data_IF_015086832276
#
_entry.id   IF_015086832276
#
_cell.length_a   1.000
_cell.length_b   1.000
_cell.length_c   1.000
_cell.angle_alpha   90.00
_cell.angle_beta   90.00
_cell.angle_gamma   90.00
#
_symmetry.space_group_name_H-M   'P 1'
#
loop_
_entity.id
_entity.type
_entity.pdbx_description
1 polymer ?
#
# COMPACT_ATOMS: atom_id res chain seq x y z
N UNK A 1 24.15 52.50 68.95
CA UNK A 1 24.04 51.41 68.13
C UNK A 1 24.01 51.77 66.36
N UNK A 2 24.88 51.26 65.31
CA UNK A 2 24.97 51.36 64.29
C UNK A 2 23.95 49.88 63.61
N UNK A 3 22.94 49.84 63.10
CA UNK A 3 22.70 48.66 62.52
C UNK A 3 22.95 49.24 60.58
N UNK A 4 23.49 48.46 60.85
CA UNK A 4 23.98 48.38 58.91
C UNK A 4 22.64 47.63 58.09
N UNK A 5 22.40 48.18 56.96
CA UNK A 5 21.35 47.72 56.08
C UNK A 5 21.26 45.94 55.20
N UNK A 6 20.46 45.57 54.57
CA UNK A 6 20.88 44.45 53.89
C UNK A 6 21.44 44.27 52.85
N UNK A 7 22.27 43.31 53.02
CA UNK A 7 23.30 42.78 51.71
C UNK A 7 22.24 42.40 50.44
N UNK A 8 22.32 43.10 49.16
CA UNK A 8 22.04 43.01 48.03
C UNK A 8 22.62 41.41 47.50
N UNK A 9 22.03 40.15 47.46
CA UNK A 9 22.72 39.41 46.80
C UNK A 9 22.66 39.58 45.14
N UNK A 10 23.83 39.02 44.65
CA UNK A 10 23.73 39.08 43.41
C UNK A 10 23.92 37.13 42.63
N UNK A 11 22.63 37.66 41.96
CA UNK A 11 22.80 36.16 40.83
C UNK A 11 23.84 36.24 39.68
N UNK A 12 25.07 35.07 39.97
CA UNK A 12 25.95 35.15 38.94
C UNK A 12 25.21 34.01 38.04
N UNK A 13 25.06 34.71 36.74
CA UNK A 13 25.00 34.11 35.70
C UNK A 13 26.26 33.42 34.47
N UNK A 14 26.41 32.08 34.82
CA UNK A 14 27.57 31.48 33.68
C UNK A 14 27.46 31.70 32.86
N UNK A 15 26.98 32.08 32.16
CA UNK A 15 27.44 32.39 30.62
C UNK A 15 28.13 31.20 29.78
N UNK A 16 27.56 30.35 29.43
CA UNK A 16 28.44 29.31 28.45
C UNK A 16 28.89 30.08 26.90
N UNK A 17 29.90 29.59 26.51
CA UNK A 17 30.70 30.25 25.28
C UNK A 17 29.86 29.91 24.40
N UNK A 18 29.25 31.14 23.13
CA UNK A 18 28.38 30.76 22.16
C UNK A 18 29.25 29.99 21.29
N UNK A 19 30.33 29.57 21.72
CA UNK A 19 31.45 28.87 20.16
C UNK A 19 31.13 27.34 20.63
N UNK A 20 30.75 27.39 22.36
CA UNK A 20 30.72 25.61 22.65
C UNK A 20 29.46 25.29 21.81
N UNK A 21 28.17 26.34 22.26
CA UNK A 21 26.92 26.13 21.58
C UNK A 21 26.48 25.38 20.19
N UNK A 22 27.33 26.32 19.57
CA UNK A 22 27.46 26.26 18.03
C UNK A 22 28.14 24.68 17.53
N UNK A 23 29.04 24.48 18.06
CA UNK A 23 30.14 23.55 17.92
C UNK A 23 29.18 22.18 18.23
N UNK A 24 28.70 22.04 19.79
CA UNK A 24 27.28 21.07 20.03
C UNK A 24 26.48 21.14 19.19
N UNK A 25 25.57 21.59 18.64
CA UNK A 25 24.62 21.90 17.63
C UNK A 25 25.27 21.48 16.29
N UNK A 26 26.41 21.61 15.70
CA UNK A 26 27.20 20.89 14.52
C UNK A 26 27.09 19.29 14.70
N UNK A 27 27.65 18.94 15.84
CA UNK A 27 27.88 17.56 16.27
C UNK A 27 26.64 16.90 16.04
N UNK A 28 25.69 17.22 16.61
CA UNK A 28 24.42 17.03 16.86
C UNK A 28 23.51 16.93 15.26
N UNK A 29 23.79 18.04 15.02
CA UNK A 29 23.06 17.52 13.37
C UNK A 29 23.91 16.96 12.37
N UNK A 30 25.52 16.70 12.66
CA UNK A 30 26.28 15.58 11.89
C UNK A 30 25.42 14.07 12.21
N UNK A 31 25.30 13.90 13.65
CA UNK A 31 25.02 12.47 13.98
C UNK A 31 23.71 12.08 13.47
N UNK A 32 22.70 13.68 13.73
CA UNK A 32 21.11 13.04 13.03
C UNK A 32 21.10 13.02 11.32
N UNK A 33 21.90 13.75 11.05
CA UNK A 33 22.13 12.94 9.55
C UNK A 33 22.91 11.76 9.42
N UNK A 34 24.11 11.95 9.80
CA UNK A 34 24.34 10.23 9.66
C UNK A 34 23.54 8.86 10.24
N UNK A 35 22.72 9.18 11.31
CA UNK A 35 21.77 8.19 11.84
C UNK A 35 20.20 7.90 10.61
N UNK A 36 20.42 9.13 10.18
CA UNK A 36 18.94 9.28 8.95
C UNK A 36 19.81 8.63 7.39
N UNK A 37 20.85 8.59 6.86
CA UNK A 37 21.16 8.18 6.25
C UNK A 37 21.69 6.55 5.87
N UNK A 38 22.40 6.00 7.21
CA UNK A 38 21.71 4.54 7.51
C UNK A 38 20.34 3.79 7.34
N UNK A 39 19.65 4.01 7.62
CA UNK A 39 18.08 3.95 7.58
C UNK A 39 17.32 3.95 6.21
N UNK A 40 17.93 4.82 5.55
CA UNK A 40 17.57 5.28 4.48
C UNK A 40 17.91 3.83 3.48
N UNK A 41 19.14 3.81 3.19
CA UNK A 41 20.33 2.57 2.65
C UNK A 41 19.58 1.10 3.03
N UNK A 42 19.00 0.57 4.34
CA UNK A 42 18.58 -0.19 4.43
C UNK A 42 17.03 -0.41 4.00
N UNK A 43 16.33 0.38 3.96
CA UNK A 43 14.84 0.87 3.35
C UNK A 43 15.14 0.74 1.87
N UNK A 44 16.39 0.98 1.14
CA UNK A 44 16.11 0.78 -0.25
C UNK A 44 16.74 -0.68 -0.54
N UNK A 45 17.24 -1.05 0.54
CA UNK A 45 18.08 -2.33 0.12
C UNK A 45 16.75 -3.70 0.64
N UNK A 46 15.75 -3.10 1.95
CA UNK A 46 14.78 -3.95 2.18
C UNK A 46 13.22 -3.43 1.87
N UNK A 47 13.35 -2.20 0.96
CA UNK A 47 12.05 -2.01 -0.08
C UNK A 47 12.27 -2.21 -1.14
N UNK A 48 11.32 -2.69 -1.83
CA UNK A 48 10.63 -3.48 -2.77
C UNK A 48 11.27 -2.37 -3.83
N UNK A 49 12.40 -2.99 -4.70
CA UNK A 49 12.50 -2.71 -6.12
C UNK A 49 10.74 -1.86 -6.91
N UNK A 50 11.08 -0.68 -7.50
CA UNK A 50 9.83 -0.35 -8.34
C UNK A 50 9.89 -1.34 -9.69
N UNK A 51 8.63 -2.37 -9.86
CA UNK A 51 8.55 -3.22 -10.99
C UNK A 51 6.47 -2.59 -10.74
N UNK A 52 6.05 -2.71 -11.56
CA UNK A 52 4.85 -2.10 -11.95
C UNK A 52 3.87 -1.42 -11.29
N UNK A 53 3.75 -0.58 -12.01
CA UNK A 53 2.72 0.82 -11.16
C UNK A 53 1.91 0.35 -9.61
N UNK A 54 1.97 0.77 -9.02
CA UNK A 54 1.25 0.38 -7.48
C UNK A 54 0.13 0.82 -8.10
N UNK A 55 -1.10 0.64 -8.26
CA UNK A 55 -1.88 0.86 -8.54
C UNK A 55 -2.74 1.69 -6.69
N UNK A 56 -2.69 2.62 -6.36
CA UNK A 56 -2.90 2.58 -4.91
C UNK A 56 -4.43 2.99 -4.76
N UNK A 57 -4.75 1.10 -4.30
CA UNK A 57 -6.30 1.05 -4.66
C UNK A 57 -7.07 1.65 -2.78
N UNK A 58 -7.33 2.87 -2.99
CA UNK A 58 -8.63 3.71 -2.56
C UNK A 58 -9.44 3.17 -2.03
N UNK A 59 -9.83 2.45 -0.90
CA UNK A 59 -11.52 1.94 -0.42
C UNK A 59 -12.47 3.07 -1.56
N UNK A 60 -13.41 2.01 -2.16
CA UNK A 60 -14.86 2.61 -3.26
C UNK A 60 -13.89 2.98 -4.07
N UNK A 61 -12.85 2.66 -4.65
CA UNK A 61 -12.26 2.89 -5.76
C UNK A 61 -12.99 2.31 -7.27
N UNK A 62 -13.11 3.04 -8.26
CA UNK A 62 -13.91 1.94 -9.06
C UNK A 62 -12.96 1.73 -10.46
N UNK A 63 -12.59 0.53 -10.51
CA UNK A 63 -12.01 0.25 -11.87
C UNK A 63 -12.68 -0.62 -12.88
N UNK A 64 -12.64 -0.22 -14.27
CA UNK A 64 -13.00 0.06 -15.22
C UNK A 64 -12.35 -0.35 -15.92
N UNK A 65 -12.47 -1.75 -16.82
CA UNK A 65 -11.72 -2.05 -18.04
C UNK A 65 -11.87 -3.82 -19.03
N UNK A 66 -11.50 -4.25 -19.43
CA UNK A 66 -11.83 -5.03 -20.13
C UNK A 66 -10.93 -6.34 -19.02
N UNK A 67 -11.76 -7.18 -19.26
CA UNK A 67 -11.31 -8.83 -18.44
C UNK A 67 -10.07 -9.12 -19.58
N UNK A 68 -8.87 -9.24 -19.36
CA UNK A 68 -7.36 -9.76 -20.48
C UNK A 68 -7.51 -10.94 -19.85
N UNK A 69 -7.95 -11.68 -18.78
CA UNK A 69 -7.01 -12.90 -18.46
C UNK A 69 -8.04 -13.31 -16.81
N UNK A 70 -8.55 -14.44 -16.66
CA UNK A 70 -9.07 -15.30 -15.62
C UNK A 70 -8.28 -16.03 -15.34
N UNK A 71 -8.14 -15.86 -14.13
CA UNK A 71 -7.01 -16.68 -13.13
C UNK A 71 -7.65 -17.96 -12.61
N UNK A 72 -9.05 -17.35 -12.22
CA UNK A 72 -9.60 -18.93 -11.36
C UNK A 72 -10.92 -18.35 -11.76
N UNK A 73 -12.46 -18.67 -11.11
CA UNK A 73 -13.43 -18.79 -10.74
C UNK A 73 -13.77 -17.43 -10.31
N UNK A 74 -13.20 -17.11 -9.36
CA UNK A 74 -13.11 -16.27 -8.40
C UNK A 74 -12.14 -14.64 -8.60
N UNK A 75 -11.50 -14.72 -9.79
CA UNK A 75 -10.49 -13.86 -10.21
C UNK A 75 -10.21 -13.38 -11.45
N UNK A 76 -10.39 -12.20 -11.70
CA UNK A 76 -10.34 -11.28 -13.08
C UNK A 76 -9.20 -10.79 -13.24
N UNK A 77 -8.40 -10.44 -14.15
CA UNK A 77 -7.48 -9.67 -14.30
C UNK A 77 -8.12 -8.65 -15.60
N UNK A 78 -8.26 -7.26 -14.72
CA UNK A 78 -9.04 -5.99 -15.89
C UNK A 78 -8.01 -4.82 -15.66
N UNK A 79 -7.49 -4.59 -16.93
CA UNK A 79 -6.64 -4.08 -17.72
C UNK A 79 -5.36 -4.64 -16.67
N UNK A 80 -5.14 -5.64 -16.44
CA UNK A 80 -3.43 -6.34 -16.12
C UNK A 80 -3.79 -5.89 -14.45
N UNK A 81 -4.56 -5.56 -13.91
CA UNK A 81 -4.71 -5.62 -12.38
C UNK A 81 -6.14 -6.76 -12.12
N UNK A 82 -5.52 -7.79 -10.85
CA UNK A 82 -5.68 -8.90 -10.66
C UNK A 82 -7.05 -8.76 -9.39
N UNK A 83 -8.22 -9.05 -9.52
CA UNK A 83 -9.21 -8.82 -9.17
C UNK A 83 -9.65 -9.92 -8.10
N UNK A 84 -10.10 -9.96 -7.40
CA UNK A 84 -10.63 -11.18 -6.05
C UNK A 84 -12.02 -10.57 -6.25
N UNK A 85 -12.83 -11.59 -6.44
CA UNK A 85 -14.39 -11.19 -6.07
C UNK A 85 -14.69 -11.05 -4.41
N UNK A 86 -14.94 -10.34 -4.04
CA UNK A 86 -14.79 -10.22 -2.64
C UNK A 86 -16.13 -10.89 -1.78
N UNK A 87 -16.88 -11.41 -2.32
CA UNK A 87 -18.33 -12.59 -2.20
C UNK A 87 -18.20 -13.97 -2.97
N UNK A 88 -17.30 -13.72 -3.79
CA UNK A 88 -16.72 -15.24 -4.58
C UNK A 88 -16.07 -16.03 -3.48
N UNK A 89 -15.63 -17.22 -2.81
CA UNK A 89 -14.86 -17.82 -3.37
C UNK A 89 -15.44 -19.41 -3.69
N UNK A 90 -14.35 -19.76 -4.69
CA UNK A 90 -14.33 -20.62 -5.62
C UNK A 90 -13.64 -21.98 -4.99
N UNK A 91 -14.42 -22.96 -4.97
CA UNK A 91 -13.28 -24.21 -4.74
C UNK A 91 -11.87 -24.25 -5.81
N UNK A 92 -11.13 -25.03 -4.93
CA UNK A 92 -9.74 -24.71 -5.57
C UNK A 92 -9.61 -25.62 -6.93
N UNK A 93 -9.17 -25.69 -8.18
CA UNK A 93 -9.02 -26.13 -9.63
C UNK A 93 -8.78 -27.34 -9.17
N UNK A 94 -8.79 -28.65 -7.99
CA UNK A 94 -8.45 -29.87 -8.18
C UNK A 94 -9.23 -30.68 -7.97
N UNK A 95 -10.43 -30.28 -7.92
CA UNK A 95 -11.60 -31.22 -7.81
C UNK A 95 -12.58 -30.49 -8.93
N UNK A 96 -13.42 -31.39 -9.62
CA UNK A 96 -14.05 -31.58 -11.00
C UNK A 96 -15.09 -30.37 -11.18
N UNK A 97 -15.49 -29.65 -10.01
CA UNK A 97 -16.32 -28.23 -10.16
C UNK A 97 -15.50 -27.34 -9.92
N UNK A 98 -14.42 -27.23 -9.56
CA UNK A 98 -13.34 -25.91 -10.07
C UNK A 98 -13.24 -25.71 -10.90
N UNK A 99 -12.54 -26.64 -11.94
CA UNK A 99 -12.77 -26.80 -13.45
C UNK A 99 -14.01 -26.28 -14.15
N UNK A 100 -15.31 -26.64 -14.03
CA UNK A 100 -16.50 -26.35 -14.41
C UNK A 100 -16.67 -24.91 -14.26
N UNK A 101 -16.09 -24.51 -13.11
CA UNK A 101 -16.67 -22.64 -12.59
C UNK A 101 -15.56 -21.55 -13.40
N UNK A 102 -14.62 -22.46 -13.38
CA UNK A 102 -13.76 -22.01 -14.08
C UNK A 102 -13.72 -21.88 -15.84
N UNK A 103 -14.22 -22.55 -15.98
CA UNK A 103 -14.70 -22.55 -17.53
C UNK A 103 -15.69 -21.80 -18.26
N UNK A 104 -16.85 -21.73 -17.00
CA UNK A 104 -18.33 -20.63 -17.48
C UNK A 104 -17.43 -19.39 -16.71
N UNK A 105 -16.51 -18.72 -15.97
CA UNK A 105 -15.51 -17.65 -15.42
C UNK A 105 -14.96 -17.25 -16.96
N UNK A 106 -14.27 -18.52 -17.56
CA UNK A 106 -13.85 -17.73 -18.93
C UNK A 106 -14.14 -17.45 -20.09
N UNK A 107 -15.82 -17.29 -19.74
CA UNK A 107 -16.16 -16.87 -20.68
C UNK A 107 -16.49 -15.20 -20.98
N UNK A 108 -16.53 -14.70 -19.67
CA UNK A 108 -16.14 -13.42 -19.20
C UNK A 108 -14.70 -12.75 -20.01
N UNK A 109 -14.13 -13.69 -20.36
CA UNK A 109 -13.23 -12.90 -21.25
C UNK A 109 -12.93 -12.09 -22.05
N UNK A 110 -12.68 -10.80 -22.46
CA UNK A 110 -12.80 -9.71 -23.32
C UNK A 110 -13.99 -8.84 -23.53
N UNK A 111 -15.08 -9.58 -22.02
CA UNK A 111 -15.87 -8.45 -21.55
C UNK A 111 -15.42 -7.42 -20.64
N UNK A 112 -16.51 -6.08 -20.63
CA UNK A 112 -16.11 -4.95 -20.17
C UNK A 112 -16.34 -5.29 -18.72
N UNK A 113 -15.52 -5.03 -17.60
CA UNK A 113 -15.85 -5.19 -16.20
C UNK A 113 -15.87 -3.78 -15.78
N UNK A 114 -16.51 -3.10 -14.78
CA UNK A 114 -16.55 -2.35 -13.65
C UNK A 114 -16.71 -3.12 -12.12
N UNK A 115 -15.48 -2.64 -11.63
CA UNK A 115 -15.26 -3.27 -10.13
C UNK A 115 -14.90 -1.86 -8.92
N UNK A 116 -15.83 -2.21 -8.17
CA UNK A 116 -16.00 -1.44 -6.64
C UNK A 116 -14.81 -2.30 -5.91
N UNK A 117 -13.82 -1.55 -5.63
CA UNK A 117 -12.39 -1.98 -4.83
C UNK A 117 -12.85 -1.84 -3.23
N UNK A 118 -12.43 -3.06 -2.65
CA UNK A 118 -12.54 -2.41 -0.81
C UNK A 118 -11.53 -1.82 -0.22
N UNK A 119 -10.37 -1.77 -0.93
CA UNK A 119 -9.80 -1.40 -0.02
C UNK A 119 -8.16 -2.87 -0.06
N UNK A 120 -9.04 -3.67 0.19
CA UNK A 120 -8.17 -4.89 0.20
C UNK A 120 -7.44 -5.07 -0.47
N UNK A 121 -6.32 -6.07 0.30
CA UNK A 121 -5.68 -7.17 -1.04
C UNK A 121 -5.08 -8.44 -0.37
N UNK A 122 -5.60 -9.14 -1.48
CA UNK A 122 -5.22 -10.52 -0.72
C UNK A 122 -4.18 -11.46 -1.77
N UNK A 123 -2.63 -11.22 -0.75
CA UNK A 123 -1.47 -11.33 -1.96
C UNK A 123 -1.25 -10.04 -3.29
N UNK A 124 -0.83 -10.59 -4.13
CA UNK A 124 -1.17 -9.77 -5.27
C UNK A 124 -2.54 -9.43 -6.01
N UNK A 125 -3.87 -9.68 -5.26
CA UNK A 125 -4.60 -8.98 -5.81
C UNK A 125 -5.36 -8.24 -5.14
N UNK A 126 -6.05 -7.09 -5.40
CA UNK A 126 -7.05 -5.98 -5.28
C UNK A 126 -8.21 -7.13 -4.85
N UNK A 127 -8.83 -6.43 -3.67
CA UNK A 127 -10.50 -7.18 -4.03
C UNK A 127 -11.69 -6.50 -3.64
N UNK A 128 -12.99 -6.37 -4.81
CA UNK A 128 -13.94 -6.09 -5.22
C UNK A 128 -14.65 -6.47 -5.61
N UNK A 129 -15.85 -5.93 -5.50
CA UNK A 129 -17.19 -6.19 -6.48
C UNK A 129 -17.52 -5.75 -7.76
N UNK A 130 -17.18 -7.09 -8.73
CA UNK A 130 -17.37 -7.04 -10.02
C UNK A 130 -18.88 -6.83 -10.88
N UNK A 131 -18.92 -6.21 -11.48
CA UNK A 131 -20.27 -5.92 -12.55
C UNK A 131 -19.69 -6.00 -13.88
N UNK A 132 -20.27 -7.08 -14.62
CA UNK A 132 -19.77 -7.60 -16.17
C UNK A 132 -21.18 -8.33 -16.75
N UNK A 133 -21.49 -7.80 -18.05
CA UNK A 133 -22.21 -8.07 -19.33
C UNK A 133 -22.29 -9.15 -20.00
N UNK A 134 -22.95 -10.30 -19.41
CA UNK A 134 -22.39 -11.54 -20.59
C UNK A 134 -22.64 -11.29 -22.33
N UNK A 135 -22.08 -11.34 -22.72
CA UNK A 135 -22.65 -10.99 -24.42
C UNK A 135 -22.75 -12.38 -25.12
N UNK A 136 -23.33 -13.26 -24.93
CA UNK A 136 -22.85 -14.91 -25.29
C UNK A 136 -23.99 -14.72 -26.66
N UNK A 137 -23.58 -15.24 -27.50
CA UNK A 137 -24.03 -15.71 -28.68
C UNK A 137 -24.40 -17.49 -27.78
N UNK A 138 -25.29 -18.04 -27.29
CA UNK A 138 -25.37 -19.58 -27.21
C UNK A 138 -24.62 -20.64 -28.01
N UNK A 139 -24.01 -21.35 -27.64
CA UNK A 139 -23.85 -22.84 -28.39
C UNK A 139 -24.03 -23.81 -27.46
N UNK A 140 -25.22 -24.31 -27.35
CA UNK A 140 -25.46 -24.80 -26.67
C UNK A 140 -24.62 -25.93 -27.59
N UNK A 141 -23.92 -26.52 -26.98
CA UNK A 141 -23.13 -28.14 -27.77
C UNK A 141 -24.08 -29.45 -26.72
N UNK A 142 -24.74 -30.09 -27.68
CA UNK A 142 -25.50 -30.99 -27.84
C UNK A 142 -24.87 -32.03 -27.04
#
# INVERSE_FOLDING_TARGET
MKKRGPYFGHSKRSGVSLRYISLALLLILSGLTYLNTEHRILSDILGTKPNKAEHSVEPNSILSGIITHVRDGDTFEVNGVPVRLAALDCPEKKIQEGDLVTAYAKQFKDQKAICELTGAKSYDRVVGYCQCKWSGLYQTHD
#
